data_IF_057212127052
#
_entry.id   IF_057212127052
#
_cell.length_a   1.000
_cell.length_b   1.000
_cell.length_c   1.000
_cell.angle_alpha   90.00
_cell.angle_beta   90.00
_cell.angle_gamma   90.00
#
_symmetry.space_group_name_H-M   'P 1'
#
loop_
_entity.id
_entity.type
_entity.pdbx_description
1 polymer ?
#
# COMPACT_ATOMS: atom_id res chain seq x y z
N UNK A 1 10.71 10.70 15.79
CA UNK A 1 11.00 11.02 14.47
C UNK A 1 10.06 10.08 13.52
N UNK A 2 9.32 10.13 12.89
CA UNK A 2 8.45 9.47 11.45
C UNK A 2 9.59 8.69 10.50
N UNK A 3 9.37 7.82 10.44
CA UNK A 3 9.54 7.16 9.43
C UNK A 3 9.31 7.72 7.68
N UNK A 4 8.19 8.00 7.34
CA UNK A 4 7.97 8.44 6.25
C UNK A 4 6.13 9.66 6.73
N UNK A 5 6.34 10.84 6.34
CA UNK A 5 4.89 11.10 6.05
C UNK A 5 4.36 11.21 4.53
N UNK A 6 3.07 11.05 4.78
CA UNK A 6 2.56 11.36 3.57
C UNK A 6 2.13 12.54 3.67
N UNK A 7 1.82 13.46 2.70
CA UNK A 7 1.20 15.02 3.00
C UNK A 7 0.36 15.24 2.02
N UNK A 8 -0.26 16.46 1.79
CA UNK A 8 -0.97 16.83 0.69
C UNK A 8 -2.19 16.11 0.29
N UNK A 9 -2.34 15.13 0.39
CA UNK A 9 -3.45 14.08 -0.60
C UNK A 9 -4.11 13.67 0.23
N UNK A 10 -5.72 12.88 -0.45
CA UNK A 10 -6.96 13.10 -0.19
C UNK A 10 -6.66 11.44 0.39
N UNK A 11 -7.04 11.39 1.55
CA UNK A 11 -7.21 10.36 2.25
C UNK A 11 -8.62 9.63 2.82
N UNK A 12 -8.49 8.36 1.90
CA UNK A 12 -9.52 8.19 1.91
C UNK A 12 -9.90 7.19 3.46
N UNK A 13 -10.64 7.52 4.45
CA UNK A 13 -10.81 7.31 6.28
C UNK A 13 -12.40 7.18 5.90
N UNK A 14 -12.86 6.13 7.20
CA UNK A 14 -14.16 5.82 7.70
C UNK A 14 -15.26 6.61 5.98
N UNK A 15 -14.96 5.63 5.33
CA UNK A 15 -16.03 6.10 4.20
C UNK A 15 -15.83 7.53 3.25
N UNK A 16 -15.07 8.06 3.38
CA UNK A 16 -15.14 9.77 3.18
C UNK A 16 -13.56 9.79 2.71
N UNK A 17 -13.36 11.28 1.81
CA UNK A 17 -11.83 11.67 1.32
C UNK A 17 -11.79 12.95 2.09
N UNK A 18 -10.91 12.90 2.75
CA UNK A 18 -10.03 13.76 3.65
C UNK A 18 -8.75 14.44 3.80
N UNK A 19 -8.89 15.56 3.65
CA UNK A 19 -7.49 16.20 3.19
C UNK A 19 -6.74 16.07 4.86
N UNK A 20 -6.20 15.28 5.12
CA UNK A 20 -4.80 15.12 6.00
C UNK A 20 -3.60 14.45 5.64
N UNK A 21 -2.44 14.34 6.84
CA UNK A 21 -1.29 13.79 6.69
C UNK A 21 -1.35 12.18 6.87
N UNK A 22 -0.58 11.63 6.74
CA UNK A 22 -0.30 10.21 7.41
C UNK A 22 1.07 10.06 8.02
N UNK A 23 1.34 9.72 8.91
CA UNK A 23 2.37 9.47 10.02
C UNK A 23 2.80 7.58 10.20
N UNK A 24 3.76 7.51 9.13
CA UNK A 24 4.04 6.26 8.95
C UNK A 24 5.15 6.13 10.25
N UNK A 25 5.33 5.06 10.90
CA UNK A 25 6.90 4.57 11.94
C UNK A 25 6.67 2.94 12.20
N UNK A 26 7.90 2.69 11.52
CA UNK A 26 8.17 0.98 12.13
C UNK A 26 6.97 -0.01 11.47
N UNK A 27 6.71 0.77 10.03
CA UNK A 27 5.74 -0.41 9.08
C UNK A 27 4.35 0.03 9.37
N UNK A 28 4.11 1.04 10.37
CA UNK A 28 2.95 1.34 10.83
C UNK A 28 2.15 2.78 10.92
N UNK A 29 1.10 2.65 10.29
CA UNK A 29 0.20 4.26 10.54
C UNK A 29 0.24 4.48 12.25
N UNK A 30 0.95 5.61 12.47
CA UNK A 30 1.27 6.00 14.42
C UNK A 30 -0.08 7.57 14.20
N UNK A 31 0.17 7.80 12.96
CA UNK A 31 -0.80 9.44 13.15
C UNK A 31 -1.56 9.65 12.21
N UNK A 32 -2.16 10.26 12.48
CA UNK A 32 -3.34 10.83 11.11
C UNK A 32 -4.45 12.10 11.29
N UNK A 33 -3.70 13.18 10.68
CA UNK A 33 -4.18 14.64 11.30
C UNK A 33 -3.27 15.22 10.42
N UNK A 34 -2.88 16.98 10.93
CA UNK A 34 -1.87 17.44 10.16
C UNK A 34 -0.70 17.65 11.04
N UNK A 35 0.33 17.09 10.54
CA UNK A 35 1.58 16.72 10.80
C UNK A 35 2.73 17.71 10.70
N UNK A 36 3.17 18.32 11.51
CA UNK A 36 4.13 19.19 11.88
C UNK A 36 5.67 18.69 12.38
N UNK A 37 5.46 17.45 12.77
CA UNK A 37 6.46 16.57 13.18
C UNK A 37 7.56 16.25 12.29
N UNK A 38 8.90 16.55 12.39
CA UNK A 38 9.79 15.79 11.09
C UNK A 38 10.09 14.35 10.95
N UNK A 39 9.96 14.28 9.88
CA UNK A 39 10.19 12.30 9.46
C UNK A 39 11.32 12.30 8.94
N UNK A 40 12.14 11.15 8.44
CA UNK A 40 12.96 10.82 7.27
C UNK A 40 12.62 11.27 6.06
N UNK A 41 11.31 10.57 5.87
CA UNK A 41 11.38 10.77 4.33
C UNK A 41 9.68 11.37 4.55
N UNK A 42 9.82 12.21 3.53
CA UNK A 42 8.12 12.93 3.16
C UNK A 42 7.85 12.57 1.69
N UNK A 43 6.57 12.00 1.41
CA UNK A 43 5.97 11.97 -0.12
C UNK A 43 5.25 12.80 -0.25
N UNK A 44 4.91 13.74 -1.28
CA UNK A 44 4.08 14.64 -1.10
C UNK A 44 3.15 14.46 -2.19
N UNK A 45 1.74 13.89 -1.76
CA UNK A 45 0.53 13.24 -2.31
C UNK A 45 -0.36 14.59 -2.88
N UNK A 46 -0.19 15.62 -3.34
CA UNK A 46 -0.74 16.95 -3.82
C UNK A 46 -1.33 16.08 -4.70
N UNK A 47 -2.68 16.50 -5.18
CA UNK A 47 -3.62 16.13 -6.10
C UNK A 47 -3.58 15.02 -6.38
N UNK A 48 -2.93 13.48 -5.89
CA UNK A 48 -3.67 12.64 -5.62
C UNK A 48 -4.67 11.98 -4.44
N UNK A 49 -4.96 10.89 -4.67
CA UNK A 49 -6.17 10.28 -3.60
C UNK A 49 -5.29 9.43 -3.07
N UNK A 50 -5.21 9.37 -1.47
CA UNK A 50 -4.28 7.76 -0.94
C UNK A 50 -5.25 7.03 -0.04
N UNK A 51 -5.53 5.84 -0.81
CA UNK A 51 -5.92 4.68 -0.62
C UNK A 51 -5.38 3.33 0.33
N UNK A 52 -6.31 3.31 1.43
CA UNK A 52 -5.48 1.88 1.98
C UNK A 52 -5.16 0.75 1.00
N UNK A 53 -4.07 -0.18 0.81
CA UNK A 53 -3.46 -1.20 -0.08
C UNK A 53 -4.75 -2.39 -0.50
N UNK A 54 -5.20 -2.27 -1.44
CA UNK A 54 -6.17 -3.29 -1.82
C UNK A 54 -5.39 -5.20 -1.14
N UNK A 55 -6.49 -5.75 -0.67
CA UNK A 55 -6.24 -6.50 -0.66
C UNK A 55 -7.25 -7.83 -1.65
N UNK A 56 -6.10 -8.53 -2.19
CA UNK A 56 -7.02 -9.82 -3.24
C UNK A 56 -7.16 -10.80 -2.84
N UNK A 57 -8.33 -11.36 -2.44
CA UNK A 57 -8.59 -12.40 -1.73
C UNK A 57 -8.38 -13.79 -3.31
N UNK A 58 -7.66 -13.60 -4.29
CA UNK A 58 -8.17 -14.54 -5.21
C UNK A 58 -6.99 -14.74 -6.04
N UNK A 59 -5.75 -14.75 -5.99
CA UNK A 59 -4.46 -15.19 -6.83
C UNK A 59 -4.67 -16.70 -7.22
N UNK A 60 -3.59 -16.73 -8.16
CA UNK A 60 -3.03 -17.83 -8.70
C UNK A 60 -1.66 -17.60 -9.27
N UNK A 61 -0.08 -17.78 -8.60
CA UNK A 61 1.04 -17.18 -8.96
C UNK A 61 1.67 -18.69 -9.48
N UNK A 62 1.17 -19.83 -9.27
CA UNK A 62 1.59 -20.47 -10.15
C UNK A 62 2.97 -21.65 -9.95
N UNK A 63 3.53 -21.16 -7.86
CA UNK A 63 4.76 -21.31 -7.76
C UNK A 63 4.52 -22.32 -6.73
N UNK A 64 4.65 -23.68 -6.74
CA UNK A 64 5.73 -23.95 -7.27
C UNK A 64 4.61 -24.95 -8.74
N UNK A 65 5.46 -25.36 -9.39
CA UNK A 65 4.52 -26.06 -11.01
C UNK A 65 5.09 -25.69 -12.16
N UNK A 66 3.95 -24.59 -12.70
CA UNK A 66 4.11 -23.95 -13.54
C UNK A 66 4.32 -22.47 -13.48
N UNK A 67 5.25 -22.40 -13.15
CA UNK A 67 6.40 -20.79 -13.09
C UNK A 67 6.80 -19.99 -14.31
N UNK A 68 6.70 -20.65 -15.32
CA UNK A 68 6.12 -20.24 -16.50
C UNK A 68 4.97 -19.44 -17.13
N UNK A 69 4.48 -19.84 -16.27
CA UNK A 69 2.79 -18.53 -16.28
C UNK A 69 2.97 -17.61 -15.69
N UNK A 70 3.48 -18.02 -14.66
CA UNK A 70 3.47 -16.89 -13.34
C UNK A 70 4.30 -17.26 -12.09
N UNK A 71 5.25 -16.17 -11.40
CA UNK A 71 5.70 -17.03 -10.11
C UNK A 71 5.49 -15.81 -9.45
N UNK A 72 6.23 -16.38 -7.66
CA UNK A 72 5.85 -15.55 -6.77
C UNK A 72 5.96 -13.99 -6.99
N UNK A 73 7.66 -13.81 -7.68
CA UNK A 73 8.28 -12.13 -8.06
C UNK A 73 7.37 -11.49 -9.23
N UNK A 74 7.20 -12.20 -10.11
CA UNK A 74 6.26 -11.25 -11.26
C UNK A 74 5.26 -11.29 -10.70
N UNK A 75 4.28 -11.98 -10.23
CA UNK A 75 2.73 -12.07 -9.47
C UNK A 75 2.59 -10.49 -8.44
N UNK A 76 3.81 -10.93 -7.65
CA UNK A 76 4.04 -9.45 -6.81
C UNK A 76 4.50 -8.18 -6.98
N UNK A 77 5.21 -8.11 -8.05
CA UNK A 77 5.78 -7.04 -8.63
C UNK A 77 4.17 -6.23 -9.51
N UNK A 78 3.26 -6.98 -10.66
CA UNK A 78 2.45 -6.47 -11.22
C UNK A 78 1.25 -6.22 -10.09
N UNK A 79 0.87 -7.01 -8.69
CA UNK A 79 0.43 -6.70 -7.62
C UNK A 79 0.48 -5.11 -7.30
N UNK A 80 1.85 -5.18 -6.67
CA UNK A 80 2.20 -3.59 -5.76
C UNK A 80 1.89 -2.53 -7.50
N UNK A 81 2.27 -2.82 -8.75
CA UNK A 81 2.16 -1.89 -9.41
C UNK A 81 0.75 -1.56 -9.34
N UNK A 82 -0.10 -2.50 -9.60
CA UNK A 82 -1.82 -2.02 -9.58
C UNK A 82 -2.68 -1.98 -7.82
N UNK A 83 -1.61 -1.57 -6.99
CA UNK A 83 -2.03 -1.08 -5.61
C UNK A 83 -2.95 -2.50 -4.53
N UNK A 84 -2.58 -3.22 -5.19
CA UNK A 84 -2.47 -4.93 -4.16
C UNK A 84 -1.18 -4.37 -3.10
N UNK A 85 -1.49 -4.87 -1.95
CA UNK A 85 -0.32 -4.88 -1.41
C UNK A 85 -0.79 -6.44 -0.15
N UNK A 86 -1.40 -7.27 -0.41
CA UNK A 86 -1.57 -8.03 0.15
C UNK A 86 -2.59 -8.82 -0.51
N UNK A 87 -1.97 -10.49 -0.32
CA UNK A 87 -2.57 -11.38 -1.45
C UNK A 87 -3.00 -13.15 -0.90
N UNK A 88 -4.41 -13.35 -1.76
CA UNK A 88 -4.46 -14.80 -0.75
C UNK A 88 -4.07 -16.09 -2.03
N UNK A 89 -2.70 -16.30 -2.37
CA UNK A 89 -2.71 -17.81 -3.25
C UNK A 89 -3.73 -18.35 -2.45
N UNK A 90 -4.28 -19.08 -3.95
CA UNK A 90 -4.58 -20.42 -4.25
C UNK A 90 -3.90 -21.54 -3.93
N UNK A 91 -4.19 -22.70 -3.11
CA UNK A 91 -3.55 -23.91 -3.13
C UNK A 91 -4.17 -24.69 -4.49
N UNK A 92 -4.22 -24.30 -5.36
CA UNK A 92 -4.02 -24.74 -6.95
C UNK A 92 -2.96 -24.65 -7.49
N UNK A 93 -1.89 -24.33 -7.15
CA UNK A 93 -0.54 -24.18 -8.07
C UNK A 93 -0.65 -25.37 -9.63
#
# INVERSE_FOLDING_TARGET
MLDLIIKNGFCYIDNDLKDKDIGIKDGKIVEIGKIENNSKDTFDAKELTVLPGCIDTQVHFREPGSTDVEDLESGSKAAVLGGITSVFEMPNT
#
